data_IF_345773571820
#
_entry.id   IF_345773571820
#
_cell.length_a   1.000
_cell.length_b   1.000
_cell.length_c   1.000
_cell.angle_alpha   90.00
_cell.angle_beta   90.00
_cell.angle_gamma   90.00
#
_symmetry.space_group_name_H-M   'P 1'
#
loop_
_entity.id
_entity.type
_entity.pdbx_description
1 polymer ?
#
# COMPACT_ATOMS: atom_id res chain seq x y z
N UNK A 1 -7.87 -21.10 4.30
CA UNK A 1 -7.98 -20.21 5.81
C UNK A 1 -8.93 -20.93 6.97
N UNK A 2 -8.50 -20.74 8.08
CA UNK A 2 -9.25 -21.17 9.66
C UNK A 2 -9.84 -20.11 9.91
N UNK A 3 -10.87 -20.52 10.98
CA UNK A 3 -11.76 -19.69 11.68
C UNK A 3 -11.51 -18.42 12.17
N UNK A 4 -12.22 -17.21 11.91
CA UNK A 4 -11.43 -16.01 12.21
C UNK A 4 -10.08 -15.24 12.00
N UNK A 5 -9.98 -15.82 10.68
CA UNK A 5 -9.36 -14.85 9.87
C UNK A 5 -7.25 -15.57 9.77
N UNK A 6 -7.31 -16.65 10.84
CA UNK A 6 -6.33 -17.26 11.04
C UNK A 6 -5.66 -18.13 10.16
N UNK A 7 -4.36 -17.68 9.46
CA UNK A 7 -3.65 -18.78 8.63
C UNK A 7 -3.15 -20.24 9.25
N UNK A 8 -4.01 -21.18 8.34
CA UNK A 8 -3.48 -22.82 8.52
C UNK A 8 -2.20 -23.06 8.21
N UNK A 9 -1.75 -22.95 7.54
CA UNK A 9 -0.38 -22.99 6.80
C UNK A 9 0.28 -21.73 5.83
N UNK A 10 1.69 -22.17 6.15
CA UNK A 10 2.22 -21.52 5.17
C UNK A 10 3.56 -21.61 4.58
N UNK A 11 3.87 -21.63 3.70
CA UNK A 11 4.94 -23.07 2.80
C UNK A 11 5.33 -21.56 1.89
N UNK A 12 6.94 -21.47 1.77
CA UNK A 12 7.62 -21.14 0.59
C UNK A 12 8.00 -21.30 -0.77
N UNK A 13 7.62 -20.88 -1.74
CA UNK A 13 7.74 -21.57 -3.31
C UNK A 13 7.22 -22.97 -3.13
N UNK A 14 6.29 -23.38 -2.72
CA UNK A 14 5.90 -25.00 -2.30
C UNK A 14 6.06 -25.22 -4.21
N UNK A 15 6.39 -26.47 -4.28
CA UNK A 15 6.46 -27.48 -5.56
C UNK A 15 4.66 -27.83 -5.79
N UNK A 16 3.56 -27.64 -4.55
CA UNK A 16 2.22 -27.70 -4.74
C UNK A 16 1.61 -27.14 -3.51
N UNK A 17 1.11 -25.78 -4.47
CA UNK A 17 0.29 -24.91 -3.52
C UNK A 17 -0.68 -25.45 -3.04
N UNK A 18 -0.83 -25.28 -1.65
CA UNK A 18 -2.27 -25.75 -1.13
C UNK A 18 -3.17 -24.81 -0.98
N UNK A 19 -2.86 -23.79 -1.74
CA UNK A 19 -4.04 -22.68 -2.44
C UNK A 19 -3.73 -22.19 -3.28
N UNK A 20 -4.91 -21.34 -4.07
CA UNK A 20 -4.39 -20.13 -4.82
C UNK A 20 -4.31 -18.86 -4.19
N UNK A 21 -3.82 -18.77 -2.98
CA UNK A 21 -3.59 -17.25 -2.74
C UNK A 21 -2.05 -16.97 -1.92
N UNK A 22 -1.35 -16.10 -3.04
CA UNK A 22 0.01 -15.84 -2.60
C UNK A 22 -0.11 -14.84 -1.53
N UNK A 23 1.07 -14.52 -1.16
CA UNK A 23 1.09 -13.65 0.41
C UNK A 23 1.77 -12.62 -0.06
N UNK A 24 1.37 -11.24 -0.80
CA UNK A 24 1.97 -10.33 -1.13
C UNK A 24 3.11 -9.81 -0.03
N UNK A 25 3.73 -8.90 -0.21
CA UNK A 25 5.22 -7.98 0.47
C UNK A 25 4.39 -6.82 1.06
N UNK A 26 2.90 -6.91 1.66
CA UNK A 26 2.69 -6.12 2.83
C UNK A 26 2.47 -6.94 4.21
N UNK A 27 3.14 -6.82 5.60
CA UNK A 27 2.88 -7.19 6.40
C UNK A 27 3.10 -6.36 7.63
N UNK A 28 2.02 -6.67 8.65
CA UNK A 28 2.03 -5.83 9.69
C UNK A 28 2.36 -6.67 11.03
N UNK A 29 3.28 -6.71 12.28
CA UNK A 29 4.22 -7.00 13.14
C UNK A 29 3.72 -6.12 14.49
N UNK A 30 4.21 -6.65 15.56
CA UNK A 30 3.74 -6.36 16.81
C UNK A 30 5.63 -6.31 16.99
N UNK A 31 5.96 -5.70 18.34
CA UNK A 31 7.38 -5.25 18.83
C UNK A 31 8.40 -6.74 18.78
N UNK A 32 7.14 -8.13 19.27
CA UNK A 32 8.08 -9.26 19.52
C UNK A 32 8.89 -9.82 17.90
N UNK A 33 8.59 -8.82 16.54
CA UNK A 33 9.42 -9.01 15.31
C UNK A 33 10.67 -9.10 15.66
N UNK A 34 10.82 -7.95 16.01
CA UNK A 34 12.73 -7.49 16.27
C UNK A 34 13.24 -8.68 17.21
N UNK A 35 12.76 -9.64 18.23
CA UNK A 35 13.58 -11.13 18.97
C UNK A 35 13.82 -11.82 18.30
N UNK A 36 12.13 -12.24 17.06
CA UNK A 36 12.23 -13.20 15.89
C UNK A 36 13.20 -13.32 14.97
N UNK A 37 13.40 -11.85 14.55
CA UNK A 37 14.43 -11.82 13.49
C UNK A 37 15.71 -11.66 13.71
N UNK A 38 16.16 -11.98 15.03
CA UNK A 38 17.26 -11.86 15.73
C UNK A 38 17.75 -13.11 15.63
N UNK A 39 16.67 -13.98 15.35
CA UNK A 39 16.84 -15.48 15.44
C UNK A 39 16.87 -16.28 14.80
N UNK A 40 16.22 -16.11 13.58
CA UNK A 40 15.96 -16.95 12.83
C UNK A 40 17.37 -17.21 11.98
N UNK A 41 17.66 -18.27 11.12
CA UNK A 41 18.28 -18.78 10.10
C UNK A 41 18.20 -18.70 8.83
N UNK A 42 19.31 -18.65 8.48
CA UNK A 42 19.64 -18.45 6.25
C UNK A 42 18.98 -19.44 5.99
N UNK A 43 17.99 -19.10 4.95
CA UNK A 43 17.67 -20.50 4.18
C UNK A 43 19.10 -20.82 3.60
N UNK A 44 18.14 -22.03 2.57
CA UNK A 44 19.00 -22.99 2.15
C UNK A 44 19.87 -21.80 1.05
N UNK A 45 19.56 -20.70 0.46
CA UNK A 45 20.18 -20.09 -0.68
C UNK A 45 20.96 -18.60 0.26
N UNK A 46 21.20 -18.75 1.44
CA UNK A 46 21.82 -17.93 1.99
C UNK A 46 21.09 -16.55 2.93
N UNK A 47 19.74 -16.70 2.17
CA UNK A 47 19.02 -15.40 2.89
C UNK A 47 18.05 -15.59 4.16
N UNK A 48 18.03 -14.56 5.05
CA UNK A 48 16.72 -14.46 5.78
C UNK A 48 15.59 -14.06 5.37
N UNK A 49 14.54 -15.35 5.47
CA UNK A 49 13.45 -15.00 4.75
C UNK A 49 12.39 -14.58 5.26
N UNK A 50 11.33 -13.86 5.39
CA UNK A 50 9.90 -13.41 5.81
C UNK A 50 9.25 -14.58 6.50
N UNK A 51 9.34 -15.36 5.15
CA UNK A 51 8.74 -16.60 5.33
C UNK A 51 9.19 -17.21 6.67
N UNK A 52 9.97 -16.80 7.42
CA UNK A 52 11.24 -17.76 8.73
C UNK A 52 9.69 -17.01 9.95
N UNK A 53 9.67 -15.67 9.84
CA UNK A 53 9.31 -15.25 10.84
C UNK A 53 7.90 -15.31 10.67
N UNK A 54 6.95 -15.38 9.71
CA UNK A 54 5.52 -15.80 9.45
C UNK A 54 5.51 -16.98 10.16
N UNK A 55 5.93 -18.15 10.27
CA UNK A 55 5.93 -19.28 10.05
C UNK A 55 5.83 -19.15 12.05
N UNK A 56 6.96 -18.48 12.44
CA UNK A 56 7.24 -18.10 14.01
C UNK A 56 5.56 -17.79 14.67
N UNK A 57 5.23 -16.63 13.68
CA UNK A 57 4.20 -16.56 14.39
C UNK A 57 2.43 -16.87 14.21
N UNK A 58 2.79 -17.98 12.92
CA UNK A 58 1.69 -19.02 12.51
C UNK A 58 1.77 -20.14 13.76
N UNK A 59 2.83 -20.97 14.35
CA UNK A 59 3.55 -21.22 15.48
C UNK A 59 2.81 -21.08 16.86
N UNK A 60 3.22 -20.28 17.21
CA UNK A 60 2.13 -19.13 18.02
C UNK A 60 0.91 -18.79 18.07
N UNK A 61 0.12 -19.57 16.70
CA UNK A 61 -1.39 -18.80 16.83
C UNK A 61 -1.76 -17.33 16.72
N UNK A 62 -0.47 -16.68 16.23
CA UNK A 62 -0.72 -15.11 15.96
C UNK A 62 -0.48 -14.56 14.73
N UNK A 63 -0.55 -15.53 14.10
CA UNK A 63 -0.50 -15.07 12.19
C UNK A 63 -1.87 -14.82 11.90
N UNK A 64 -2.67 -13.34 11.78
CA UNK A 64 -3.80 -13.42 10.57
C UNK A 64 -3.54 -12.75 9.37
N UNK A 65 -4.60 -13.54 8.43
CA UNK A 65 -4.30 -13.19 6.96
C UNK A 65 -5.39 -12.54 6.31
N UNK A 66 -5.47 -11.20 5.69
CA UNK A 66 -6.42 -10.88 5.30
C UNK A 66 -6.54 -11.09 3.96
N UNK A 67 -7.98 -10.90 3.21
CA UNK A 67 -7.98 -11.56 1.99
C UNK A 67 -8.44 -10.29 1.09
N UNK A 68 -6.95 -9.74 -0.20
CA UNK A 68 -7.42 -9.14 -1.26
C UNK A 68 -8.45 -9.35 -1.75
N UNK A 69 -9.70 -9.20 -1.91
CA UNK A 69 -10.97 -9.97 -2.77
C UNK A 69 -10.60 -9.16 -3.87
N UNK A 70 -11.71 -9.87 -4.93
CA UNK A 70 -11.85 -9.12 -6.27
C UNK A 70 -12.64 -7.81 -6.44
N UNK A 71 -11.48 -7.44 -7.08
CA UNK A 71 -11.35 -5.98 -7.61
C UNK A 71 -10.15 -5.01 -7.00
N UNK A 72 -9.43 -5.70 -6.23
CA UNK A 72 -8.02 -5.25 -5.71
C UNK A 72 -7.28 -5.74 -6.48
N UNK A 73 -5.96 -5.05 -7.17
CA UNK A 73 -4.85 -5.68 -8.01
C UNK A 73 -4.18 -5.41 -6.83
N UNK A 74 -3.04 -6.52 -7.01
CA UNK A 74 -1.54 -6.80 -7.20
C UNK A 74 -0.86 -6.89 -7.67
N UNK A 75 0.22 -6.25 -8.16
CA UNK A 75 1.04 -5.65 -9.20
C UNK A 75 2.36 -5.70 -8.63
N UNK A 76 3.47 -7.14 -9.40
CA UNK A 76 4.54 -6.91 -8.90
C UNK A 76 5.39 -6.53 -9.93
N UNK A 77 6.56 -5.59 -10.20
CA UNK A 77 6.82 -5.06 -10.78
C UNK A 77 8.80 -5.57 -11.07
N UNK A 78 8.35 -6.58 -10.77
CA UNK A 78 10.01 -7.66 -10.43
C UNK A 78 10.11 -8.50 -11.98
N UNK A 79 10.20 -7.73 -13.27
CA UNK A 79 10.36 -7.92 -14.71
C UNK A 79 10.11 -7.05 -15.61
N UNK A 80 10.51 -6.81 -16.79
CA UNK A 80 10.49 -5.59 -17.60
C UNK A 80 8.91 -5.65 -18.24
N UNK A 81 8.30 -6.87 -18.37
CA UNK A 81 7.33 -7.22 -19.00
C UNK A 81 5.81 -6.59 -17.69
N UNK A 82 6.48 -6.95 -16.69
CA UNK A 82 5.25 -7.13 -15.16
C UNK A 82 5.84 -5.50 -14.96
N UNK A 83 6.58 -4.49 -15.52
CA UNK A 83 6.77 -3.29 -14.97
C UNK A 83 5.71 -2.56 -16.08
N UNK A 84 5.90 -2.69 -17.28
CA UNK A 84 5.19 -1.99 -18.13
C UNK A 84 3.88 -2.33 -17.76
N UNK A 85 3.33 -3.29 -18.13
CA UNK A 85 2.05 -3.69 -17.03
C UNK A 85 1.18 -2.79 -16.54
N UNK A 86 1.83 -2.89 -15.27
CA UNK A 86 1.59 -2.03 -13.65
C UNK A 86 1.96 -0.41 -14.69
N UNK A 87 2.55 -0.31 -15.13
CA UNK A 87 2.48 1.30 -15.54
C UNK A 87 1.28 1.31 -16.55
N UNK A 88 1.20 0.82 -17.62
CA UNK A 88 0.04 0.86 -18.27
C UNK A 88 -1.23 1.02 -17.33
N UNK A 89 -1.57 0.30 -16.60
CA UNK A 89 -2.91 -0.15 -15.54
C UNK A 89 -2.86 1.15 -14.75
N UNK A 90 -2.23 1.79 -14.00
CA UNK A 90 -1.80 2.84 -13.38
C UNK A 90 -2.12 4.32 -14.07
N UNK A 91 -1.39 4.15 -15.45
CA UNK A 91 -2.14 5.33 -16.51
C UNK A 91 -3.45 4.87 -16.44
N UNK A 92 -4.08 4.12 -17.32
CA UNK A 92 -5.73 4.32 -17.68
C UNK A 92 -6.45 4.01 -16.46
N UNK A 93 -6.48 4.04 -15.11
CA UNK A 93 -6.99 4.25 -14.26
C UNK A 93 -7.13 5.67 -13.99
N UNK A 94 -5.67 6.54 -14.06
CA UNK A 94 -5.38 7.81 -13.57
C UNK A 94 -6.45 8.65 -14.52
N UNK A 95 -6.26 8.55 -15.87
CA UNK A 95 -6.97 9.31 -17.03
C UNK A 95 -8.35 9.11 -17.00
N UNK A 96 -9.24 8.13 -16.39
CA UNK A 96 -10.28 7.90 -16.96
C UNK A 96 -10.95 8.37 -15.30
N UNK A 97 -10.56 8.53 -14.27
CA UNK A 97 -11.10 8.53 -13.12
C UNK A 97 -10.84 9.98 -12.36
N UNK A 98 -9.47 10.74 -13.42
CA UNK A 98 -8.65 11.99 -12.80
C UNK A 98 -8.15 12.45 -11.80
N UNK A 99 -8.18 11.14 -10.57
CA UNK A 99 -7.28 11.03 -9.14
C UNK A 99 -5.98 10.14 -9.94
N UNK A 100 -4.81 10.75 -9.01
CA UNK A 100 -3.72 9.56 -9.14
C UNK A 100 -3.65 8.70 -7.72
N UNK A 101 -2.78 8.05 -8.68
CA UNK A 101 -2.73 6.95 -7.60
C UNK A 101 -1.23 6.99 -6.42
N UNK A 102 -1.15 7.25 -5.35
CA UNK A 102 -0.20 6.99 -4.20
C UNK A 102 0.78 8.45 -4.58
N UNK A 103 -0.33 9.45 -4.75
CA UNK A 103 0.15 11.10 -4.46
C UNK A 103 0.37 10.96 -2.98
N UNK A 104 1.84 10.95 -2.71
CA UNK A 104 1.85 11.22 -1.30
C UNK A 104 1.60 13.18 -0.27
N UNK A 105 1.91 13.49 -1.17
CA UNK A 105 1.26 14.89 -0.79
C UNK A 105 -0.48 14.96 -0.23
N UNK A 106 -1.38 14.31 -1.52
CA UNK A 106 -2.31 14.48 -1.07
C UNK A 106 -3.02 13.43 -0.14
N UNK A 107 -2.08 12.51 0.25
CA UNK A 107 -2.51 11.75 1.12
C UNK A 107 -1.86 12.67 2.45
N UNK A 108 -1.12 12.99 2.72
CA UNK A 108 -0.52 13.75 4.14
C UNK A 108 -1.73 14.72 4.00
N UNK A 109 -1.97 15.86 2.89
CA UNK A 109 -2.70 16.77 3.48
C UNK A 109 -4.23 16.32 4.33
N UNK A 110 -4.98 15.10 3.30
CA UNK A 110 -5.82 14.24 3.69
C UNK A 110 -6.00 14.12 5.10
N UNK A 111 -4.89 13.32 5.32
CA UNK A 111 -4.56 12.57 6.67
C UNK A 111 -4.08 14.02 7.72
N UNK A 112 -4.28 14.87 7.58
CA UNK A 112 -3.82 16.14 8.37
C UNK A 112 -2.36 15.92 8.90
N UNK A 113 -1.56 15.26 8.24
CA UNK A 113 -0.18 15.49 8.71
C UNK A 113 0.49 16.59 7.78
N UNK A 114 0.22 17.49 7.18
CA UNK A 114 -0.01 18.91 6.14
C UNK A 114 -0.67 19.58 6.25
N UNK A 115 -0.43 20.86 6.59
CA UNK A 115 -1.50 22.24 6.38
C UNK A 115 -1.75 22.56 4.63
N UNK A 116 -2.63 23.33 4.61
CA UNK A 116 -2.97 23.62 3.27
C UNK A 116 -1.85 24.28 3.27
N UNK A 117 -1.12 25.22 4.03
CA UNK A 117 -0.16 26.29 3.78
C UNK A 117 0.94 25.56 3.20
N UNK A 118 1.52 24.52 3.58
CA UNK A 118 2.78 23.51 3.80
C UNK A 118 2.18 22.61 1.92
N UNK A 119 0.97 22.05 1.80
CA UNK A 119 0.73 21.21 0.52
C UNK A 119 0.71 22.87 -0.40
N UNK A 120 0.82 23.92 -0.25
CA UNK A 120 0.90 24.75 -1.55
C UNK A 120 2.06 25.49 -2.09
N UNK A 121 2.88 25.56 -1.07
CA UNK A 121 4.68 25.60 -0.85
C UNK A 121 5.32 24.23 -1.93
N UNK A 122 5.08 23.52 -1.44
CA UNK A 122 5.46 21.77 -1.96
C UNK A 122 4.92 21.94 -3.69
N UNK A 123 3.91 22.32 -3.50
CA UNK A 123 3.30 22.30 -5.56
C UNK A 123 3.58 23.23 -5.90
N UNK A 124 3.98 24.67 -5.47
CA UNK A 124 4.96 25.72 -6.10
C UNK A 124 5.65 25.58 -7.25
N UNK A 125 6.83 24.96 -6.80
CA UNK A 125 7.70 24.36 -7.45
C UNK A 125 7.39 23.56 -8.86
N UNK A 126 6.75 22.68 -9.20
CA UNK A 126 5.79 21.44 -9.64
C UNK A 126 4.62 22.40 -10.84
N UNK A 127 3.77 23.61 -10.29
CA UNK A 127 2.51 23.80 -10.77
C UNK A 127 2.44 23.85 -12.18
N UNK A 128 3.98 23.77 -12.86
CA UNK A 128 3.80 24.00 -14.35
C UNK A 128 3.45 22.45 -15.03
N UNK A 129 3.67 21.44 -14.48
CA UNK A 129 3.63 20.14 -14.65
C UNK A 129 2.90 19.13 -14.26
N UNK A 130 1.91 18.52 -15.18
CA UNK A 130 1.20 17.55 -14.93
C UNK A 130 0.42 17.02 -13.37
N UNK A 131 1.16 16.69 -12.68
CA UNK A 131 1.23 16.54 -11.48
C UNK A 131 0.99 17.75 -10.22
N UNK A 132 1.56 18.48 -10.34
CA UNK A 132 1.96 20.02 -10.26
C UNK A 132 0.03 20.50 -10.36
N UNK A 133 -0.22 20.27 -11.50
CA UNK A 133 -1.82 20.66 -11.62
C UNK A 133 -2.73 19.95 -11.41
N UNK A 134 -2.52 18.77 -11.11
CA UNK A 134 -3.36 17.78 -10.41
C UNK A 134 -3.96 18.40 -9.13
N UNK A 135 -2.61 18.53 -8.07
CA UNK A 135 -2.62 19.00 -6.95
C UNK A 135 -2.90 20.46 -6.89
N UNK A 136 -3.06 21.17 -7.44
CA UNK A 136 -3.48 22.57 -7.53
C UNK A 136 -5.25 22.48 -7.76
N UNK A 137 -5.59 21.77 -8.78
CA UNK A 137 -7.28 21.61 -9.05
C UNK A 137 -7.61 20.49 -7.00
N UNK A 138 -6.89 19.82 -6.52
CA UNK A 138 -7.72 19.55 -5.36
C UNK A 138 -7.49 20.88 -3.92
N UNK A 139 -6.31 21.34 -4.34
CA UNK A 139 -6.33 22.36 -3.68
C UNK A 139 -7.60 23.93 -3.60
N UNK A 140 -7.70 23.73 -5.07
CA UNK A 140 -8.84 24.74 -5.58
C UNK A 140 -10.65 23.92 -5.39
N UNK A 141 -10.94 22.53 -5.00
CA UNK A 141 -11.76 21.66 -4.70
C UNK A 141 -11.78 22.00 -3.35
N UNK A 142 -10.96 21.73 -2.64
CA UNK A 142 -10.98 21.99 -0.88
C UNK A 142 -11.42 23.44 -0.58
N UNK A 143 -10.83 24.58 -1.08
CA UNK A 143 -11.00 26.13 -0.67
C UNK A 143 -12.18 26.36 -1.26
N UNK A 144 -13.13 25.59 -1.87
CA UNK A 144 -14.57 26.41 -2.62
C UNK A 144 -15.30 25.21 -1.62
N UNK A 145 -15.33 23.85 -1.17
CA UNK A 145 -15.72 23.22 -0.03
C UNK A 145 -15.85 24.28 1.04
N UNK A 146 -14.89 24.75 1.54
CA UNK A 146 -14.96 25.24 2.93
C UNK A 146 -15.61 26.72 2.60
N UNK A 147 -15.19 27.32 1.70
CA UNK A 147 -16.11 28.58 1.93
C UNK A 147 -17.83 28.19 1.33
N UNK A 148 -18.10 26.99 1.23
CA UNK A 148 -19.62 26.25 0.96
C UNK A 148 -20.04 25.83 2.16
N UNK A 149 -19.17 25.26 3.14
CA UNK A 149 -19.20 25.17 5.05
C UNK A 149 -19.72 26.40 5.09
N UNK A 150 -18.80 27.03 5.19
CA UNK A 150 -18.92 28.58 5.99
C UNK A 150 -20.08 29.34 5.12
N UNK A 151 -20.70 28.90 3.94
CA UNK A 151 -21.71 29.85 3.72
C UNK A 151 -23.24 29.10 4.75
N UNK A 152 -23.18 27.88 5.03
CA UNK A 152 -24.16 27.34 5.39
C UNK A 152 -24.14 27.28 7.11
N UNK A 153 -23.05 27.55 7.67
CA UNK A 153 -22.93 27.54 9.18
C UNK A 153 -23.08 29.49 9.45
N UNK A 154 -24.34 29.65 10.20
CA UNK A 154 -25.02 30.68 10.62
C UNK A 154 -24.24 31.25 11.66
#
# INVERSE_FOLDING_TARGET
MGKDNKAVSLDEKPTKPKSNYAVPGLYFYDNQVIDIATKIKPSNNGELEITSINKIYLKNKQLFVEILGRGISWMDAGTHSSLIQASNFIHTIEERQGLKIGCPEEIAYRRNFITMSQLIDIVKPMQKTSYGQYLVDIINIENNNRKQLRKFNL
#
